data_IF_437803691185
#
_entry.id   IF_437803691185
#
_cell.length_a   1.000
_cell.length_b   1.000
_cell.length_c   1.000
_cell.angle_alpha   90.00
_cell.angle_beta   90.00
_cell.angle_gamma   90.00
#
_symmetry.space_group_name_H-M   'P 1'
#
loop_
_entity.id
_entity.type
_entity.pdbx_description
1 polymer ?
#
# COMPACT_ATOMS: atom_id res chain seq x y z
N UNK A 1 -14.26 3.93 5.65
CA UNK A 1 -12.92 3.24 5.07
C UNK A 1 -12.43 3.87 3.71
N UNK A 2 -13.31 4.10 2.83
CA UNK A 2 -12.55 4.11 1.18
C UNK A 2 -11.74 5.78 1.34
N UNK A 3 -12.12 6.63 1.95
CA UNK A 3 -11.50 7.37 1.88
C UNK A 3 -9.87 7.60 2.02
N UNK A 4 -10.04 7.19 3.51
CA UNK A 4 -9.01 6.69 4.11
C UNK A 4 -7.88 5.87 3.76
N UNK A 5 -8.02 5.19 2.66
CA UNK A 5 -7.30 3.86 2.36
C UNK A 5 -6.98 4.60 0.99
N UNK A 6 -8.14 5.62 -0.06
CA UNK A 6 -7.53 6.37 -0.74
C UNK A 6 -6.57 7.13 -1.23
N UNK A 7 -6.40 7.83 0.25
CA UNK A 7 -5.36 8.71 0.59
C UNK A 7 -4.03 8.09 0.42
N UNK A 8 -3.17 7.89 -0.20
CA UNK A 8 -1.82 7.67 -0.87
C UNK A 8 -1.11 7.97 0.53
N UNK A 9 -1.43 10.04 0.66
CA UNK A 9 -0.74 10.39 1.40
C UNK A 9 -0.36 9.86 3.02
N UNK A 10 -1.49 9.23 3.46
CA UNK A 10 -1.69 8.34 4.44
C UNK A 10 -1.11 7.60 4.80
N UNK A 11 -0.59 6.33 3.66
CA UNK A 11 0.64 5.52 3.61
C UNK A 11 1.39 5.03 4.59
N UNK A 12 2.39 5.89 4.76
CA UNK A 12 3.28 6.03 5.76
C UNK A 12 2.48 5.79 7.31
N UNK A 13 1.01 6.38 7.43
CA UNK A 13 0.50 5.95 8.47
C UNK A 13 0.51 4.54 9.07
N UNK A 14 0.36 3.76 7.72
CA UNK A 14 -0.16 2.42 7.79
C UNK A 14 0.79 1.18 7.97
N UNK A 15 2.36 1.72 7.53
CA UNK A 15 3.58 1.16 7.57
C UNK A 15 4.74 1.99 8.34
N UNK A 16 5.15 0.58 9.04
CA UNK A 16 6.58 1.24 9.54
C UNK A 16 7.83 1.62 8.54
N UNK A 17 8.02 0.69 7.41
CA UNK A 17 8.68 0.64 6.31
C UNK A 17 8.17 2.34 5.21
N UNK A 18 7.43 2.32 5.12
CA UNK A 18 7.01 3.74 4.39
C UNK A 18 7.18 4.92 4.42
N UNK A 19 8.06 5.56 4.58
CA UNK A 19 8.03 6.87 4.84
C UNK A 19 7.75 7.80 4.26
N UNK A 20 7.49 7.65 3.35
CA UNK A 20 6.70 8.45 2.09
C UNK A 20 6.11 7.98 0.56
N UNK A 21 5.21 8.30 0.26
CA UNK A 21 4.58 8.22 -1.30
C UNK A 21 4.23 9.02 -2.21
N UNK A 22 4.91 9.32 -2.99
CA UNK A 22 4.88 11.01 -4.08
C UNK A 22 4.43 10.53 -5.17
N UNK A 23 3.84 11.35 -6.04
CA UNK A 23 3.10 11.32 -7.16
C UNK A 23 4.12 11.79 -8.06
N UNK A 24 4.26 11.07 -9.65
CA UNK A 24 5.27 11.36 -10.48
C UNK A 24 4.70 12.29 -11.63
N UNK A 25 3.35 11.68 -11.03
CA UNK A 25 2.05 12.49 -12.67
C UNK A 25 0.97 13.30 -11.86
N UNK A 26 0.84 14.61 -13.07
CA UNK A 26 -0.87 14.87 -12.57
C UNK A 26 -1.90 13.95 -12.40
N UNK A 27 -3.22 14.53 -11.85
CA UNK A 27 -4.47 13.10 -11.86
C UNK A 27 -5.04 12.48 -11.24
N UNK A 28 -4.27 12.67 -9.90
CA UNK A 28 -4.65 11.99 -8.84
C UNK A 28 -4.48 10.57 -8.93
N UNK A 29 -5.23 10.11 -8.28
CA UNK A 29 -5.20 8.28 -7.63
C UNK A 29 -5.88 7.74 -8.68
N UNK A 30 -5.68 7.14 -9.95
CA UNK A 30 -5.76 6.48 -11.10
C UNK A 30 -5.41 5.03 -11.34
N UNK A 31 -5.47 4.73 -12.13
CA UNK A 31 -5.19 3.09 -13.00
C UNK A 31 -3.81 4.10 -13.77
N UNK A 32 -2.29 3.47 -13.87
CA UNK A 32 -1.68 3.98 -14.28
C UNK A 32 -0.75 4.95 -13.72
N UNK A 33 -1.40 5.68 -12.61
CA UNK A 33 -0.64 6.60 -11.87
C UNK A 33 0.32 6.18 -11.31
N UNK A 34 1.76 7.11 -11.53
CA UNK A 34 2.89 6.66 -10.69
C UNK A 34 3.42 6.88 -9.25
N UNK A 35 3.71 6.72 -8.80
CA UNK A 35 4.41 6.91 -7.36
C UNK A 35 5.75 6.59 -6.93
N UNK A 36 6.75 7.60 -6.61
CA UNK A 36 7.50 7.38 -5.54
C UNK A 36 7.47 6.84 -4.20
N UNK A 37 7.27 5.47 -3.90
CA UNK A 37 7.77 5.70 -2.43
C UNK A 37 9.30 5.29 -1.58
N UNK A 38 9.59 5.78 -0.82
CA UNK A 38 10.64 5.91 0.29
C UNK A 38 10.63 4.76 1.34
N UNK A 39 11.18 4.00 1.18
CA UNK A 39 11.18 2.71 2.16
C UNK A 39 12.22 3.18 2.93
N UNK A 40 11.78 2.41 4.81
CA UNK A 40 13.23 2.84 5.67
C UNK A 40 12.87 1.37 6.23
N UNK A 41 14.05 0.19 6.25
CA UNK A 41 14.29 -1.09 7.59
C UNK A 41 15.50 -0.88 8.05
N UNK A 42 15.60 -0.61 9.13
CA UNK A 42 16.75 -0.79 10.37
C UNK A 42 17.60 0.75 9.54
N UNK A 43 18.97 0.46 9.35
CA UNK A 43 19.57 1.48 8.68
C UNK A 43 19.74 1.03 7.48
N UNK A 44 18.89 0.34 6.43
CA UNK A 44 18.61 0.52 5.00
C UNK A 44 17.78 1.94 4.48
N UNK A 45 17.96 2.26 3.56
CA UNK A 45 16.95 3.50 3.21
C UNK A 45 16.79 2.97 1.29
N UNK A 46 15.68 3.04 0.85
CA UNK A 46 15.07 2.62 -0.92
C UNK A 46 13.77 3.27 -1.19
N UNK A 47 14.48 3.90 -2.39
CA UNK A 47 13.53 4.12 -3.25
C UNK A 47 12.69 2.85 -3.97
N UNK A 48 11.34 3.35 -4.17
CA UNK A 48 10.64 1.87 -5.19
C UNK A 48 9.31 2.85 -6.23
N UNK A 49 9.32 2.20 -7.34
CA UNK A 49 8.49 2.34 -8.39
C UNK A 49 7.15 2.28 -8.44
N UNK A 50 6.53 2.45 -7.82
CA UNK A 50 4.63 2.14 -7.57
C UNK A 50 4.00 2.38 -8.88
N UNK A 51 3.25 1.92 -9.58
CA UNK A 51 2.32 1.57 -10.73
C UNK A 51 0.47 1.64 -10.08
N UNK A 52 0.00 2.29 -9.88
CA UNK A 52 -1.47 1.91 -9.71
C UNK A 52 -2.36 0.97 -10.74
N UNK A 53 -2.69 -0.34 -10.44
CA UNK A 53 -2.87 -1.11 -11.37
C UNK A 53 -4.69 -1.32 -11.28
N UNK A 54 -5.08 -0.81 -9.77
CA UNK A 54 -6.49 -0.93 -10.16
C UNK A 54 -7.19 0.00 -8.85
N UNK A 55 -8.05 0.58 -8.94
CA UNK A 55 -8.49 1.67 -8.22
C UNK A 55 -10.43 1.24 -8.81
N UNK A 56 -11.40 0.86 -7.62
CA UNK A 56 -12.32 0.44 -7.90
C UNK A 56 -12.99 1.22 -6.30
N UNK A 57 -13.78 2.30 -6.72
CA UNK A 57 -14.21 3.04 -5.17
C UNK A 57 -15.15 1.84 -4.46
N UNK A 58 -14.56 2.01 -3.27
CA UNK A 58 -15.05 0.88 -2.03
C UNK A 58 -15.26 -0.51 -2.04
N UNK A 59 -14.57 -0.57 -3.63
CA UNK A 59 -14.08 -1.96 -3.73
C UNK A 59 -12.45 -2.98 -3.64
N UNK A 60 -11.94 -1.38 -4.37
CA UNK A 60 -10.41 -2.03 -4.33
C UNK A 60 -9.66 -0.95 -4.71
N UNK A 61 -8.06 -1.52 -3.93
CA UNK A 61 -7.09 -0.56 -4.59
C UNK A 61 -6.18 -1.24 -4.52
N UNK A 62 -5.40 -1.35 -6.05
CA UNK A 62 -4.20 -1.80 -6.01
C UNK A 62 -3.07 -1.21 -6.92
N UNK A 63 -1.45 -1.62 -6.61
CA UNK A 63 -0.38 -1.03 -7.17
C UNK A 63 0.36 -2.33 -7.20
N UNK A 64 1.32 -1.97 -8.42
CA UNK A 64 2.35 -3.08 -8.44
C UNK A 64 3.69 -1.85 -8.19
N UNK A 65 4.40 -2.47 -6.77
CA UNK A 65 5.71 -2.38 -6.84
C UNK A 65 7.50 -3.03 -8.15
N UNK A 66 7.09 -2.09 -9.02
CA UNK A 66 8.02 -2.57 -9.84
C UNK A 66 9.76 -3.05 -9.40
N UNK A 67 9.94 -1.83 -8.94
CA UNK A 67 10.81 -2.20 -8.27
C UNK A 67 11.51 -3.67 -7.71
N UNK A 68 10.66 -4.25 -7.06
CA UNK A 68 10.69 -5.31 -6.01
C UNK A 68 9.72 -6.26 -6.79
N UNK A 69 9.17 -5.95 -7.81
CA UNK A 69 7.69 -6.92 -8.51
C UNK A 69 7.03 -7.63 -7.35
N UNK A 70 6.83 -7.10 -6.73
CA UNK A 70 5.61 -7.20 -5.27
C UNK A 70 4.88 -6.42 -6.13
N UNK A 71 3.26 -7.15 -6.17
CA UNK A 71 1.26 -6.28 -6.31
C UNK A 71 1.28 -6.47 -4.64
N UNK A 72 0.68 -5.03 -4.34
CA UNK A 72 -0.14 -4.47 -3.23
C UNK A 72 -1.57 -4.00 -3.44
N UNK A 73 -2.31 -5.44 -2.61
CA UNK A 73 -3.96 -5.02 -2.74
C UNK A 73 -4.12 -5.04 -1.55
N UNK A 74 -5.28 -4.05 -1.71
CA UNK A 74 -6.10 -3.60 -0.32
C UNK A 74 -7.47 -4.26 -1.03
N UNK A 75 -8.92 -5.09 -0.45
CA UNK A 75 -9.83 -5.47 -0.99
C UNK A 75 -10.93 -5.09 0.46
N UNK A 76 -12.05 -4.66 -0.02
CA UNK A 76 -13.08 -4.12 0.55
C UNK A 76 -14.45 -4.91 0.11
N UNK A 77 -14.96 -5.20 1.01
CA UNK A 77 -16.54 -6.00 1.07
C UNK A 77 -17.19 -5.58 2.65
N UNK A 78 -18.45 -5.25 1.94
CA UNK A 78 -19.52 -4.78 2.96
C UNK A 78 -19.31 -5.79 4.03
N UNK A 79 -19.21 -5.72 5.58
CA UNK A 79 -19.28 -6.79 6.66
C UNK A 79 -20.98 -6.38 7.28
N UNK A 80 -21.33 -6.77 8.00
CA UNK A 80 -22.50 -6.98 8.94
C UNK A 80 -22.69 -5.35 9.46
N UNK A 81 -23.72 -4.75 10.08
CA UNK A 81 -24.39 -3.51 11.12
C UNK A 81 -23.03 -2.58 10.40
N UNK A 82 -23.25 -2.41 9.28
CA UNK A 82 -22.53 -0.99 8.26
C UNK A 82 -21.01 -1.42 8.45
N UNK A 83 -20.15 -2.26 8.95
CA UNK A 83 -18.86 -2.55 8.77
C UNK A 83 -18.24 -2.76 7.42
N UNK A 84 -17.04 -2.73 7.69
CA UNK A 84 -16.32 -3.34 6.24
C UNK A 84 -14.97 -4.30 6.46
N UNK A 85 -15.34 -5.45 5.52
CA UNK A 85 -14.43 -6.11 6.42
C UNK A 85 -13.33 -5.68 4.85
N UNK A 86 -11.75 -5.88 5.60
CA UNK A 86 -11.00 -5.33 4.61
C UNK A 86 -9.90 -6.47 4.28
N UNK A 87 -9.19 -7.10 3.04
CA UNK A 87 -8.03 -7.80 2.98
C UNK A 87 -7.41 -7.13 2.72
N UNK A 88 -5.97 -7.26 3.22
CA UNK A 88 -4.77 -6.81 3.08
C UNK A 88 -3.70 -8.25 1.95
N UNK A 89 -3.39 -7.82 1.04
CA UNK A 89 -2.85 -8.93 0.26
C UNK A 89 -1.15 -8.64 -0.97
N UNK A 90 -0.32 -9.02 -0.72
CA UNK A 90 0.96 -9.28 -1.41
C UNK A 90 0.96 -10.27 -2.08
N UNK A 91 0.51 -10.52 -3.09
CA UNK A 91 1.16 -11.78 -4.17
C UNK A 91 2.89 -11.37 -4.69
N UNK A 92 3.66 -11.70 -5.02
CA UNK A 92 5.04 -11.65 -5.73
C UNK A 92 4.83 -13.37 -6.81
N UNK A 93 5.60 -12.04 -7.50
CA UNK A 93 5.35 -13.30 -8.82
C UNK A 93 6.77 -14.56 -8.64
N UNK A 94 6.22 -15.94 -9.11
CA UNK A 94 7.04 -16.74 -8.53
C UNK A 94 8.48 -16.30 -9.46
N UNK A 95 8.67 -15.65 -10.47
CA UNK A 95 9.42 -15.44 -11.21
C UNK A 95 10.09 -14.04 -11.14
N UNK A 96 11.07 -13.84 -10.48
CA UNK A 96 11.72 -11.93 -10.19
C UNK A 96 12.20 -11.44 -11.92
N UNK A 97 12.08 -10.58 -11.97
CA UNK A 97 13.19 -9.76 -12.78
C UNK A 97 14.36 -10.23 -12.27
N UNK A 98 15.80 -9.87 -12.96
CA UNK A 98 16.84 -9.73 -13.00
C UNK A 98 17.16 -8.05 -11.62
N UNK A 99 16.20 -7.44 -12.43
CA UNK A 99 16.12 -5.89 -11.57
C UNK A 99 15.73 -6.46 -10.17
N UNK A 100 14.40 -6.93 -10.08
CA UNK A 100 13.69 -7.12 -9.12
C UNK A 100 14.36 -7.91 -8.11
N UNK A 101 15.31 -9.10 -8.67
CA UNK A 101 16.43 -10.22 -7.88
C UNK A 101 17.37 -9.03 -7.37
N UNK A 102 17.76 -8.75 -8.23
CA UNK A 102 18.77 -7.48 -7.74
C UNK A 102 18.35 -6.67 -6.36
N UNK A 103 17.34 -6.01 -6.64
CA UNK A 103 16.62 -5.56 -5.49
C UNK A 103 16.67 -5.97 -3.92
N UNK A 104 16.16 -6.75 -4.67
CA UNK A 104 15.60 -7.88 -2.77
C UNK A 104 17.14 -8.12 -2.49
N UNK A 105 17.87 -8.37 -3.13
CA UNK A 105 19.36 -9.24 -2.75
C UNK A 105 19.97 -8.11 -2.25
N UNK A 106 19.79 -6.89 -2.36
CA UNK A 106 20.59 -5.47 -1.76
C UNK A 106 19.70 -5.10 -0.98
N UNK A 107 18.64 -5.25 -0.90
CA UNK A 107 17.77 -4.04 0.00
C UNK A 107 16.70 -5.01 1.17
N UNK A 108 16.78 -6.18 1.03
CA UNK A 108 15.19 -6.79 1.47
C UNK A 108 16.22 -7.77 2.34
N UNK A 109 17.45 -8.42 2.19
CA UNK A 109 17.83 -8.77 3.15
C UNK A 109 17.93 -10.35 2.88
N UNK A 110 17.29 -10.97 1.55
CA UNK A 110 17.37 -12.25 1.03
C UNK A 110 15.56 -12.82 0.90
N UNK A 111 15.42 -13.61 0.38
CA UNK A 111 13.83 -14.08 0.42
C UNK A 111 13.35 -14.99 1.48
N UNK A 112 14.09 -15.14 2.65
CA UNK A 112 13.40 -16.38 3.67
C UNK A 112 13.13 -15.71 5.42
N UNK A 113 13.99 -14.82 5.14
CA UNK A 113 13.21 -14.01 7.08
C UNK A 113 12.30 -12.70 6.67
N UNK A 114 12.53 -12.19 5.60
CA UNK A 114 11.48 -10.88 5.10
C UNK A 114 9.90 -11.35 4.91
N UNK A 115 9.95 -12.78 4.68
CA UNK A 115 8.31 -12.97 4.45
C UNK A 115 7.82 -12.70 6.13
N UNK A 116 7.99 -13.66 7.07
CA UNK A 116 7.29 -13.18 8.23
C UNK A 116 6.95 -11.96 9.12
N UNK A 117 8.11 -11.17 8.74
CA UNK A 117 8.39 -9.69 9.03
C UNK A 117 7.29 -9.18 8.63
N UNK A 118 7.05 -9.23 7.15
CA UNK A 118 6.51 -8.53 6.40
C UNK A 118 4.84 -9.03 6.53
N UNK A 119 4.21 -10.01 6.66
CA UNK A 119 3.10 -10.46 6.94
C UNK A 119 2.69 -9.92 8.37
N UNK A 120 3.57 -9.76 9.46
CA UNK A 120 3.19 -8.91 11.19
C UNK A 120 3.07 -7.59 10.79
N UNK A 121 4.02 -6.74 9.70
CA UNK A 121 3.72 -5.58 9.45
C UNK A 121 2.04 -5.13 8.43
N UNK A 122 1.98 -6.28 7.69
CA UNK A 122 0.63 -6.36 6.46
C UNK A 122 0.07 -6.38 8.04
N UNK A 123 -0.12 -6.91 8.96
CA UNK A 123 -1.46 -7.07 9.76
C UNK A 123 -1.21 -5.96 10.79
N UNK A 124 -0.59 -5.29 11.07
CA UNK A 124 -0.25 -4.07 11.27
C UNK A 124 -0.57 -2.84 10.70
N UNK A 125 -0.88 -2.57 9.38
CA UNK A 125 -1.23 -2.34 8.73
C UNK A 125 -2.78 -1.92 8.54
N UNK A 126 -3.33 -2.98 8.62
CA UNK A 126 -5.03 -3.26 8.53
C UNK A 126 -5.17 -3.07 10.11
N UNK A 127 -4.56 -3.26 10.94
CA UNK A 127 -4.94 -2.71 12.19
C UNK A 127 -5.19 -1.21 12.69
N UNK A 128 -3.86 -0.43 11.79
CA UNK A 128 -4.08 0.99 11.83
C UNK A 128 -5.14 1.46 11.36
N UNK A 129 -5.05 1.26 9.73
CA UNK A 129 -6.23 1.31 9.10
C UNK A 129 -7.41 1.42 9.71
N UNK A 130 -8.13 0.10 10.35
CA UNK A 130 -9.19 0.09 11.51
C UNK A 130 -9.24 1.29 12.45
N UNK A 131 -7.71 1.69 13.34
CA UNK A 131 -8.14 2.67 14.54
C UNK A 131 -8.05 4.18 13.54
N UNK A 132 -7.55 4.34 12.49
CA UNK A 132 -7.85 5.82 11.93
C UNK A 132 -9.31 6.31 11.41
N UNK A 133 -9.85 5.04 10.94
CA UNK A 133 -11.02 5.45 10.25
C UNK A 133 -12.10 4.95 12.02
N UNK A 134 -11.96 4.37 12.71
CA UNK A 134 -12.93 4.40 14.15
C UNK A 134 -12.71 5.54 15.33
N UNK A 135 -11.63 6.26 14.72
CA UNK A 135 -11.06 7.52 15.61
C UNK A 135 -11.49 8.85 14.54
N UNK A 136 -11.74 8.60 13.59
CA UNK A 136 -11.86 9.79 12.83
C UNK A 136 -13.54 9.87 13.09
N UNK A 137 -13.67 10.96 13.60
CA UNK A 137 -15.21 11.36 14.09
C UNK A 137 -15.77 11.61 12.32
N UNK A 138 -17.45 10.90 12.78
CA UNK A 138 -18.17 10.92 11.28
C UNK A 138 -18.31 11.91 10.55
N UNK A 139 -17.11 12.54 9.85
CA UNK A 139 -17.59 13.39 8.51
C UNK A 139 -17.95 12.99 7.38
N UNK A 140 -19.02 12.37 7.44
CA UNK A 140 -19.56 12.48 6.35
C UNK A 140 -19.94 13.92 5.47
N UNK A 141 -18.49 14.27 4.96
CA UNK A 141 -18.27 15.34 3.86
C UNK A 141 -18.01 14.73 2.38
N UNK A 142 -18.24 15.29 1.58
CA UNK A 142 -18.30 14.87 0.26
C UNK A 142 -16.32 14.59 -0.40
N UNK A 143 -16.68 13.34 -0.95
CA UNK A 143 -15.33 12.77 -1.30
C UNK A 143 -14.31 13.84 -2.03
N UNK A 144 -13.08 14.20 -1.78
CA UNK A 144 -12.40 15.49 -1.99
C UNK A 144 -12.36 15.29 -3.17
N UNK A 145 -13.00 15.77 -4.33
CA UNK A 145 -11.89 15.53 -5.71
C UNK A 145 -10.91 15.84 -6.16
N UNK A 146 -9.82 14.92 -6.20
CA UNK A 146 -8.59 14.24 -6.19
C UNK A 146 -8.15 15.38 -7.46
N UNK A 147 -7.13 16.38 -8.12
CA UNK A 147 -6.75 17.35 -8.60
C UNK A 147 -6.28 16.27 -9.60
#
# INVERSE_FOLDING_TARGET
MWRVLSDVRRMPELSDELVRMVPVKPGGLRPGQWYVGLNRRRAAVWPTRNVVSAVDPERRLAWDTTSSGARWIWELAPAGEGGTRVVHRRPVPRRLTPLSAAFARAFLGGVGGHADELEAGMAQSVARLKRLVEDAPDQAGPAVPLP
#
